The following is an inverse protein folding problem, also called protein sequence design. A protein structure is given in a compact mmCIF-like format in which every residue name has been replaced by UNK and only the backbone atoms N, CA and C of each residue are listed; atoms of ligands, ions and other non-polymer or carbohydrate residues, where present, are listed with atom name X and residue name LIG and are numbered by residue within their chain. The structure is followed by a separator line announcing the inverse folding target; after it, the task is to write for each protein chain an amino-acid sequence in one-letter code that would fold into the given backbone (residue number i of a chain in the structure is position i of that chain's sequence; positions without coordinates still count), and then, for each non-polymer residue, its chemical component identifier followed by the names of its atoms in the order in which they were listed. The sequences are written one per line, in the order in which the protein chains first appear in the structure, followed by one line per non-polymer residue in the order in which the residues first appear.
data_IF_722109196555
#
_entry.id   IF_722109196555
#
_cell.length_a   1.000
_cell.length_b   1.000
_cell.length_c   1.000
_cell.angle_alpha   90.00
_cell.angle_beta   90.00
_cell.angle_gamma   90.00
#
_symmetry.space_group_name_H-M   'P 1'
#
loop_
_entity.id
_entity.type
_entity.pdbx_description
1 polymer ?
#
# COMPACT_ATOMS: atom_id res chain seq x y z
N UNK A 1 21.13 -37.81 -5.98
CA UNK A 1 20.74 -37.20 -5.16
C UNK A 1 19.69 -36.51 -5.45
N UNK A 2 18.54 -36.78 -4.51
CA UNK A 2 17.46 -36.01 -4.80
C UNK A 2 17.81 -34.87 -4.55
N UNK A 3 17.57 -33.85 -5.89
CA UNK A 3 17.61 -32.19 -5.91
C UNK A 3 16.32 -31.82 -4.57
N UNK A 4 16.73 -31.30 -3.75
CA UNK A 4 15.50 -31.05 -2.22
C UNK A 4 14.91 -29.97 -2.47
N UNK A 5 15.73 -29.21 -3.11
CA UNK A 5 14.85 -27.84 -4.11
C UNK A 5 14.15 -27.81 -5.21
N UNK A 6 12.90 -27.77 -5.61
CA UNK A 6 12.45 -27.51 -6.70
C UNK A 6 12.37 -25.98 -7.21
N UNK A 7 13.02 -25.61 -8.32
CA UNK A 7 13.24 -24.37 -8.92
C UNK A 7 12.07 -24.41 -10.32
N UNK A 8 10.96 -23.19 -9.68
CA UNK A 8 9.89 -22.67 -10.72
C UNK A 8 9.88 -21.50 -11.25
N UNK A 9 9.97 -20.92 -12.78
CA UNK A 9 10.18 -19.69 -13.13
C UNK A 9 8.75 -19.70 -13.15
N UNK A 10 8.19 -17.85 -12.86
CA UNK A 10 6.78 -17.81 -13.24
C UNK A 10 6.73 -16.66 -13.89
N UNK A 11 6.40 -15.70 -14.80
CA UNK A 11 5.76 -14.93 -15.27
C UNK A 11 4.41 -14.57 -14.89
N UNK A 12 4.29 -13.33 -14.19
CA UNK A 12 3.18 -12.58 -13.79
C UNK A 12 3.25 -11.22 -14.94
N UNK A 13 2.14 -11.00 -15.38
CA UNK A 13 1.31 -9.64 -16.25
C UNK A 13 0.69 -9.36 -15.76
N UNK A 14 1.30 -8.04 -15.56
CA UNK A 14 -0.10 -7.08 -15.17
C UNK A 14 -1.12 -6.80 -16.04
N UNK A 15 -2.79 -6.92 -15.54
CA UNK A 15 -3.82 -6.44 -16.53
C UNK A 15 -4.08 -4.78 -16.31
N UNK A 16 -3.78 -4.79 -15.32
CA UNK A 16 -4.52 -3.54 -14.53
C UNK A 16 -3.03 -2.73 -13.53
N UNK A 17 -3.44 -1.36 -13.46
CA UNK A 17 -2.53 -0.87 -12.79
C UNK A 17 -1.99 -1.57 -11.01
N UNK A 18 -1.56 -1.63 -10.70
CA UNK A 18 -0.49 -2.52 -9.19
C UNK A 18 -0.52 -1.76 -8.40
N UNK A 19 -1.33 -1.59 -7.57
CA UNK A 19 -0.36 -0.83 -6.12
C UNK A 19 -0.26 -1.56 -5.16
N UNK A 20 0.84 -1.37 -4.34
CA UNK A 20 1.53 -2.23 -3.44
C UNK A 20 2.01 -1.19 -2.24
N UNK A 21 1.43 -1.36 -1.32
CA UNK A 21 1.59 -0.15 0.39
C UNK A 21 2.93 0.02 0.82
N UNK A 22 3.64 0.53 0.76
CA UNK A 22 5.01 1.16 1.72
C UNK A 22 4.53 1.20 3.08
N UNK A 23 3.28 1.05 3.64
CA UNK A 23 2.86 1.88 4.77
C UNK A 23 2.87 3.28 5.04
N UNK A 24 3.65 4.09 4.45
CA UNK A 24 3.59 5.54 4.23
C UNK A 24 2.88 6.30 3.41
N UNK A 25 2.27 7.39 4.27
CA UNK A 25 1.62 8.31 3.76
C UNK A 25 2.29 9.22 3.78
N UNK A 26 2.14 10.40 2.30
CA UNK A 26 2.31 11.82 2.21
C UNK A 26 1.28 12.66 2.78
N UNK A 27 1.42 13.50 3.72
CA UNK A 27 0.32 14.67 4.05
C UNK A 27 0.42 15.96 2.66
N UNK A 28 -0.29 16.57 3.19
CA UNK A 28 -0.49 17.98 1.95
C UNK A 28 0.91 18.91 2.48
N UNK A 29 1.62 18.57 3.36
CA UNK A 29 2.98 19.44 3.50
C UNK A 29 4.11 18.55 2.75
N UNK A 30 3.99 17.71 1.60
CA UNK A 30 4.28 16.57 1.45
C UNK A 30 4.90 16.64 -0.12
N UNK A 31 3.53 17.14 -0.47
CA UNK A 31 3.37 17.03 -2.31
C UNK A 31 2.61 18.70 -2.42
N UNK A 32 3.55 18.84 -3.50
CA UNK A 32 2.87 19.99 -4.50
C UNK A 32 1.71 19.77 -5.54
N UNK A 33 0.59 20.09 -4.98
CA UNK A 33 -0.40 19.81 -5.86
C UNK A 33 -0.70 21.26 -7.23
N UNK A 34 -0.70 20.94 -8.47
CA UNK A 34 -0.66 21.77 -9.40
C UNK A 34 -2.42 21.41 -10.26
N UNK A 35 -3.00 22.29 -9.77
CA UNK A 35 -4.60 22.38 -10.43
C UNK A 35 -4.58 22.35 -12.16
N UNK A 36 -3.71 23.42 -12.55
CA UNK A 36 -3.84 23.28 -14.07
C UNK A 36 -3.42 22.11 -15.06
N UNK A 37 -2.06 21.83 -14.47
CA UNK A 37 -1.76 20.45 -15.14
C UNK A 37 -2.10 18.79 -14.65
N UNK A 38 -3.25 19.31 -13.81
CA UNK A 38 -3.46 17.84 -12.28
C UNK A 38 -2.71 16.52 -12.19
N UNK A 39 -1.53 17.86 -11.82
CA UNK A 39 -0.44 17.44 -11.38
C UNK A 39 -0.35 16.87 -10.20
N UNK A 40 0.69 15.69 -9.45
CA UNK A 40 0.97 15.75 -8.10
C UNK A 40 2.64 15.91 -8.08
N UNK A 41 3.46 17.24 -7.72
CA UNK A 41 4.66 16.87 -8.01
C UNK A 41 5.12 16.61 -6.61
N UNK A 42 6.09 15.18 -6.33
CA UNK A 42 6.44 14.78 -4.63
C UNK A 42 7.74 15.70 -5.00
N UNK A 43 8.19 16.41 -3.85
CA UNK A 43 9.50 17.14 -4.24
C UNK A 43 10.93 16.42 -3.41
N UNK A 44 12.07 16.38 -4.16
CA UNK A 44 13.26 16.01 -2.74
C UNK A 44 13.39 16.89 -2.12
N UNK A 45 12.83 16.52 -0.29
CA UNK A 45 12.87 17.62 0.52
C UNK A 45 14.10 18.46 0.65
N UNK A 46 15.16 17.80 0.69
CA UNK A 46 16.45 18.15 0.72
C UNK A 46 16.78 19.54 -0.01
N UNK A 47 16.63 19.61 -1.32
CA UNK A 47 16.60 20.29 -2.32
C UNK A 47 15.95 21.48 -1.97
N UNK A 48 14.46 20.98 -2.23
CA UNK A 48 13.68 22.11 -1.35
C UNK A 48 13.97 22.85 -0.13
N UNK A 49 14.71 22.33 0.71
CA UNK A 49 15.20 22.48 2.04
C UNK A 49 16.06 23.48 1.74
N UNK A 50 17.07 23.27 1.27
CA UNK A 50 18.22 24.47 0.27
C UNK A 50 17.91 25.28 -0.39
N UNK A 51 16.84 25.54 -1.08
CA UNK A 51 16.15 26.82 -1.76
C UNK A 51 15.67 27.73 -0.81
N UNK A 52 14.78 26.72 -0.22
CA UNK A 52 13.86 28.03 1.41
C UNK A 52 14.99 28.63 1.88
N UNK A 53 16.65 27.70 1.86
CA UNK A 53 17.00 28.54 3.05
C UNK A 53 18.01 29.34 2.18
N UNK A 54 18.20 29.45 0.84
CA UNK A 54 18.95 30.67 0.10
C UNK A 54 18.40 31.59 -0.06
N UNK A 55 16.86 31.59 0.25
CA UNK A 55 15.73 32.80 -0.02
C UNK A 55 15.30 33.28 1.40
N UNK A 56 16.07 32.95 2.25
CA UNK A 56 16.01 32.99 3.58
C UNK A 56 15.00 32.81 4.83
N UNK A 57 13.88 32.69 3.77
CA UNK A 57 12.55 32.17 4.64
C UNK A 57 12.05 30.49 5.48
N UNK A 58 13.52 30.15 5.70
CA UNK A 58 13.74 29.02 6.70
C UNK A 58 13.24 28.76 7.75
N UNK A 59 12.85 29.56 8.88
CA UNK A 59 11.99 30.47 10.41
C UNK A 59 10.37 30.10 9.64
N UNK A 60 10.10 30.57 8.51
CA UNK A 60 8.71 30.84 8.43
C UNK A 60 7.99 29.28 7.59
N UNK A 61 9.39 28.56 7.04
CA UNK A 61 9.04 27.25 6.75
C UNK A 61 9.47 26.22 7.65
N UNK A 62 10.05 26.52 8.62
CA UNK A 62 10.02 25.52 9.68
C UNK A 62 8.25 25.60 11.02
N UNK A 63 8.08 26.89 10.84
CA UNK A 63 7.16 26.91 11.65
C UNK A 63 5.83 26.39 10.93
N UNK A 64 5.63 26.65 9.91
CA UNK A 64 4.64 26.08 8.82
C UNK A 64 4.87 24.75 8.90
N UNK A 65 5.55 23.66 9.00
CA UNK A 65 5.79 22.36 9.01
C UNK A 65 5.69 21.64 10.77
N UNK A 66 5.53 22.30 11.62
CA UNK A 66 5.70 22.51 12.80
C UNK A 66 4.40 22.57 13.15
N UNK A 67 3.61 23.95 12.48
CA UNK A 67 2.18 23.57 13.22
C UNK A 67 1.47 23.06 12.58
N UNK A 68 0.92 21.30 12.87
CA UNK A 68 0.49 20.64 12.12
C UNK A 68 -1.28 20.99 12.62
N UNK A 69 -1.90 21.72 11.74
CA UNK A 69 -3.34 21.10 11.94
C UNK A 69 -3.83 22.57 12.47
N UNK A 70 -3.57 23.59 12.54
CA UNK A 70 -3.97 24.78 12.97
C UNK A 70 -4.75 25.75 11.65
N UNK A 71 -3.95 25.86 10.26
CA UNK A 71 -4.80 26.68 9.01
C UNK A 71 -5.02 25.86 8.18
N UNK A 72 -5.26 24.42 8.15
CA UNK A 72 -5.50 23.35 6.61
C UNK A 72 -4.13 23.68 5.73
N UNK A 73 -3.20 24.48 5.91
CA UNK A 73 -2.39 25.02 4.49
C UNK A 73 -1.45 23.84 4.43
N UNK A 74 -1.82 24.25 2.79
CA UNK A 74 -0.85 23.02 1.79
C UNK A 74 0.54 23.28 1.80
N UNK A 75 1.07 22.52 1.04
CA UNK A 75 2.48 22.77 0.83
C UNK A 75 2.63 23.63 -0.02
N UNK A 76 1.93 23.55 -1.48
CA UNK A 76 1.66 24.16 -2.59
C UNK A 76 1.19 25.34 -2.37
N UNK A 77 0.38 25.96 -1.30
CA UNK A 77 -0.23 27.47 -0.71
C UNK A 77 0.77 28.17 -0.01
N UNK A 78 1.27 27.42 0.49
CA UNK A 78 2.82 28.11 1.30
C UNK A 78 4.21 28.55 0.14
N UNK A 79 4.07 27.42 -0.67
CA UNK A 79 5.41 27.60 -1.44
C UNK A 79 4.80 28.85 -2.74
N UNK A 80 3.46 29.00 -3.23
CA UNK A 80 3.03 30.04 -3.77
C UNK A 80 3.11 31.84 -3.20
N UNK A 81 2.63 31.64 -1.77
CA UNK A 81 2.85 32.58 -1.22
C UNK A 81 4.43 33.32 -0.67
N UNK A 82 5.28 32.11 -0.99
CA UNK A 82 6.96 32.69 -0.54
C UNK A 82 7.27 32.95 -2.11
N UNK A 83 6.20 33.15 -3.31
CA UNK A 83 6.67 33.24 -4.39
C UNK A 83 7.92 32.13 -5.12
N UNK A 84 8.01 30.89 -5.05
CA UNK A 84 8.11 29.53 -5.27
C UNK A 84 7.21 29.59 -6.69
N UNK A 85 7.88 29.03 -7.64
CA UNK A 85 6.68 28.81 -9.10
C UNK A 85 7.45 27.40 -9.20
N UNK A 86 7.11 27.28 -10.50
CA UNK A 86 7.45 26.07 -11.54
C UNK A 86 8.04 25.91 -12.09
N UNK A 87 9.51 26.65 -11.88
CA UNK A 87 10.88 26.43 -11.99
C UNK A 87 10.98 25.77 -10.58
N UNK A 88 11.31 26.31 -9.96
CA UNK A 88 11.66 25.78 -8.71
C UNK A 88 11.24 24.58 -8.26
N UNK A 89 9.74 23.81 -8.98
CA UNK A 89 9.23 22.52 -8.43
C UNK A 89 9.91 21.88 -9.34
N UNK A 90 9.87 21.98 -10.29
CA UNK A 90 10.80 20.78 -11.43
C UNK A 90 12.32 20.99 -10.84
N UNK A 91 12.94 21.84 -10.74
CA UNK A 91 14.13 21.54 -10.00
C UNK A 91 14.63 20.49 -8.73
N UNK A 92 13.38 20.82 -7.83
CA UNK A 92 13.23 20.24 -7.11
C UNK A 92 12.74 18.52 -6.98
N UNK A 93 11.70 18.35 -7.85
CA UNK A 93 11.23 17.17 -8.10
C UNK A 93 11.98 16.25 -8.55
N UNK A 94 11.61 15.16 -7.32
CA UNK A 94 11.89 13.45 -7.01
C UNK A 94 11.38 12.53 -8.58
N UNK A 95 9.44 13.14 -8.52
CA UNK A 95 8.67 12.36 -9.49
C UNK A 95 7.81 13.41 -9.23
N UNK A 96 6.72 12.70 -10.46
CA UNK A 96 4.97 13.74 -10.85
C UNK A 96 4.28 12.19 -11.16
N UNK A 97 3.05 12.72 -10.94
CA UNK A 97 1.96 12.01 -11.43
C UNK A 97 0.61 12.70 -11.55
N UNK A 98 0.05 11.78 -11.93
CA UNK A 98 -1.41 12.72 -12.39
C UNK A 98 -2.44 12.41 -11.11
N UNK A 99 -3.11 13.42 -10.42
CA UNK A 99 -3.89 13.52 -9.65
C UNK A 99 -4.86 12.68 -9.56
N UNK A 100 -5.09 12.00 -10.80
CA UNK A 100 -6.34 11.12 -10.67
C UNK A 100 -7.86 11.63 -10.10
N UNK A 101 -8.86 11.29 -10.21
CA UNK A 101 -9.84 12.07 -9.60
C UNK A 101 -10.26 12.56 -8.16
N UNK A 102 -9.36 11.80 -7.71
CA UNK A 102 -9.20 12.28 -6.07
C UNK A 102 -9.14 13.54 -5.97
N UNK A 103 -8.65 14.83 -6.74
CA UNK A 103 -8.74 16.09 -6.59
C UNK A 103 -9.17 16.44 -7.40
N UNK A 104 -10.36 16.04 -8.27
CA UNK A 104 -11.36 17.26 -8.60
C UNK A 104 -12.41 17.53 -8.22
N UNK A 105 -12.53 17.25 -6.98
CA UNK A 105 -13.18 18.10 -5.87
C UNK A 105 -12.85 19.10 -5.06
N UNK A 106 -12.65 20.64 -4.91
CA UNK A 106 -12.38 21.56 -4.63
C UNK A 106 -12.46 20.98 -3.18
N UNK A 107 -13.69 20.94 -2.53
CA UNK A 107 -14.46 21.20 -1.29
C UNK A 107 -14.06 19.71 -0.25
N UNK A 108 -13.26 18.33 -1.53
CA UNK A 108 -13.20 17.41 -0.53
C UNK A 108 -11.55 18.06 0.81
N UNK A 109 -11.48 17.17 1.31
CA UNK A 109 -10.75 17.34 2.59
C UNK A 109 -9.31 17.15 1.82
N UNK A 110 -8.11 17.66 2.80
CA UNK A 110 -6.81 17.46 1.94
C UNK A 110 -6.63 16.01 1.92
N UNK A 111 -6.06 15.58 0.92
CA UNK A 111 -5.56 14.03 0.56
C UNK A 111 -4.38 13.83 1.08
N UNK A 112 -4.62 12.73 1.54
CA UNK A 112 -2.99 11.33 1.63
C UNK A 112 -2.77 11.09 0.40
N UNK A 113 -1.57 10.57 0.36
CA UNK A 113 -0.84 9.99 -0.83
C UNK A 113 -0.35 8.80 -0.12
N UNK A 114 -0.79 7.65 0.09
CA UNK A 114 -0.42 6.62 0.14
C UNK A 114 1.02 6.05 -1.23
N UNK A 115 2.36 5.35 -0.49
CA UNK A 115 3.16 5.47 -1.32
C UNK A 115 3.87 4.23 -1.68
N UNK A 116 3.82 3.77 -3.05
CA UNK A 116 4.50 2.70 -3.57
C UNK A 116 5.25 1.96 -3.03
N UNK A 117 5.70 0.90 -2.33
CA UNK A 117 6.70 0.00 -1.92
C UNK A 117 7.74 0.62 -3.32
N UNK A 118 8.92 0.71 -2.23
CA UNK A 118 10.82 0.82 -3.46
C UNK A 118 11.35 0.36 -2.70
N UNK A 119 12.62 0.19 -3.09
CA UNK A 119 13.71 -0.36 -2.80
C UNK A 119 14.52 0.70 -2.28
N UNK A 120 16.18 1.00 -2.28
CA UNK A 120 16.59 1.51 -1.29
C UNK A 120 17.27 2.60 -2.36
N UNK A 121 16.88 2.18 -3.89
CA UNK A 121 17.85 3.27 -4.94
C UNK A 121 16.11 4.01 -5.26
N UNK A 122 15.01 4.20 -4.38
CA UNK A 122 13.99 4.42 -5.45
C UNK A 122 12.78 3.86 -6.14
N UNK A 123 13.53 2.88 -6.49
CA UNK A 123 13.05 2.01 -7.31
C UNK A 123 11.63 1.24 -6.90
N UNK A 124 10.35 1.66 -7.91
CA UNK A 124 9.47 0.34 -7.46
C UNK A 124 9.28 -1.13 -7.43
N UNK A 125 8.92 -1.73 -6.65
CA UNK A 125 9.06 -3.17 -6.69
C UNK A 125 7.92 -3.99 -6.49
N UNK A 126 7.96 -5.25 -6.45
CA UNK A 126 7.37 -6.12 -5.83
C UNK A 126 7.63 -7.01 -5.12
N UNK A 127 7.18 -6.64 -4.14
CA UNK A 127 8.02 -8.18 -2.85
C UNK A 127 7.68 -9.34 -3.09
N UNK A 128 8.49 -10.48 -3.01
CA UNK A 128 8.07 -12.13 -3.04
C UNK A 128 6.92 -12.11 -1.80
N UNK A 129 6.57 -11.47 -1.27
CA UNK A 129 5.62 -11.33 0.10
C UNK A 129 4.53 -11.23 -0.62
N UNK A 130 4.31 -10.09 -1.56
CA UNK A 130 3.13 -9.96 -1.89
C UNK A 130 2.59 -11.06 -3.14
N UNK A 131 3.58 -11.43 -3.92
CA UNK A 131 3.51 -12.77 -4.90
C UNK A 131 3.07 -14.00 -4.39
N UNK A 132 3.62 -14.50 -3.20
CA UNK A 132 3.46 -15.07 -1.94
C UNK A 132 1.89 -15.03 -1.73
N UNK A 133 1.82 -14.40 -1.20
CA UNK A 133 -0.23 -13.32 -0.77
C UNK A 133 -1.08 -13.73 -1.96
N UNK A 134 -1.10 -13.37 -3.25
CA UNK A 134 -1.37 -13.38 -3.84
C UNK A 134 -1.45 -14.72 -4.55
N UNK A 135 -0.53 -15.55 -4.56
CA UNK A 135 -0.63 -16.79 -4.73
C UNK A 135 -1.54 -17.94 -3.52
N UNK A 136 -1.35 -17.61 -2.52
CA UNK A 136 -1.95 -17.75 -1.44
C UNK A 136 -3.66 -17.65 -1.52
N UNK A 137 -3.83 -16.55 -1.90
CA UNK A 137 -5.37 -16.05 -2.79
C UNK A 137 -6.06 -16.93 -3.63
N UNK A 138 -5.44 -17.26 -4.41
CA UNK A 138 -5.20 -17.67 -5.80
C UNK A 138 -5.74 -19.17 -5.75
N UNK A 139 -4.94 -19.54 -4.71
CA UNK A 139 -4.97 -20.95 -4.01
C UNK A 139 -6.31 -21.69 -3.49
N UNK A 140 -6.62 -20.71 -2.75
CA UNK A 140 -7.65 -20.63 -1.40
C UNK A 140 -9.19 -20.85 -2.99
N UNK A 141 -8.81 -19.72 -3.52
CA UNK A 141 -10.32 -19.40 -4.58
C UNK A 141 -10.20 -21.00 -5.42
N UNK A 142 -8.98 -21.47 -5.70
CA UNK A 142 -8.92 -22.73 -6.44
C UNK A 142 -9.80 -23.96 -5.88
N UNK A 143 -9.36 -23.91 -4.20
CA UNK A 143 -9.95 -25.18 -4.02
C UNK A 143 -11.66 -25.01 -3.80
N UNK A 144 -11.27 -23.87 -3.20
CA UNK A 144 -13.78 -23.21 -3.05
C UNK A 144 -13.65 -23.54 -4.67
N UNK A 145 -13.19 -23.50 -5.77
CA UNK A 145 -14.43 -23.51 -7.17
C UNK A 145 -14.28 -25.19 -7.10
N UNK A 146 -13.51 -25.80 -6.83
CA UNK A 146 -13.19 -27.36 -7.62
C UNK A 146 -13.99 -27.98 -6.06
N UNK A 147 -14.01 -27.53 -4.94
CA UNK A 147 -14.80 -28.74 -3.84
C UNK A 147 -15.69 -27.57 -2.95
N UNK A 148 -16.37 -27.07 -3.30
CA UNK A 148 -17.60 -26.42 -3.48
C UNK A 148 -17.98 -26.50 -1.75
N UNK A 149 -18.82 -27.80 -1.81
CA UNK A 149 -19.52 -28.65 -0.99
C UNK A 149 -18.86 -28.70 0.59
N UNK A 150 -17.61 -29.52 -0.10
CA UNK A 150 -16.78 -28.98 1.83
C UNK A 150 -16.68 -27.95 2.26
N UNK A 151 -17.10 -26.70 1.74
CA UNK A 151 -16.75 -25.81 2.74
C UNK A 151 -18.44 -25.09 3.23
N UNK A 152 -19.30 -25.70 2.85
CA UNK A 152 -20.87 -25.34 2.90
C UNK A 152 -20.96 -24.68 4.45
N UNK A 153 -20.19 -24.95 5.35
CA UNK A 153 -20.12 -25.35 6.75
C UNK A 153 -19.73 -23.25 7.01
N UNK A 154 -18.13 -23.40 6.38
CA UNK A 154 -18.04 -21.67 6.21
C UNK A 154 -18.65 -20.64 5.95
N UNK A 155 -18.93 -20.91 4.68
CA UNK A 155 -19.97 -19.92 3.83
C UNK A 155 -21.38 -19.81 4.72
N UNK A 156 -21.84 -20.42 5.20
CA UNK A 156 -23.04 -20.07 5.83
C UNK A 156 -22.24 -19.06 7.27
N UNK A 157 -21.11 -19.91 7.97
CA UNK A 157 -20.50 -18.91 8.45
C UNK A 157 -20.16 -17.26 8.40
N UNK A 158 -19.78 -17.31 7.37
CA UNK A 158 -19.53 -16.22 6.72
C UNK A 158 -20.82 -15.28 5.97
N UNK A 159 -21.68 -15.80 5.51
CA UNK A 159 -22.99 -15.39 5.38
C UNK A 159 -23.58 -14.79 6.23
N UNK A 160 -24.01 -15.00 7.76
CA UNK A 160 -24.01 -15.14 8.69
C UNK A 160 -23.82 -13.68 9.33
N UNK A 161 -21.98 -14.12 9.39
CA UNK A 161 -21.30 -12.88 9.94
C UNK A 161 -21.44 -11.63 8.71
N UNK A 162 -21.93 -11.79 7.88
CA UNK A 162 -21.73 -10.39 6.72
C UNK A 162 -23.24 -9.94 7.26
N UNK A 163 -24.01 -9.96 7.62
CA UNK A 163 -25.04 -10.27 8.07
C UNK A 163 -25.03 -8.64 9.77
N UNK A 164 -23.83 -9.14 10.37
CA UNK A 164 -23.53 -8.59 11.39
C UNK A 164 -23.23 -6.79 11.34
N UNK A 165 -23.59 -5.72 12.45
CA UNK A 165 -22.49 -4.44 12.45
C UNK A 165 -21.82 -4.89 13.17
N UNK A 166 -20.65 -5.17 12.24
CA UNK A 166 -18.96 -5.54 12.75
C UNK A 166 -18.09 -3.78 12.85
N UNK A 167 -17.27 -3.71 13.47
CA UNK A 167 -15.80 -2.93 12.88
C UNK A 167 -15.59 -2.91 11.78
N UNK A 168 -15.11 -2.28 10.37
CA UNK A 168 -14.69 -2.54 9.35
C UNK A 168 -13.37 -3.14 9.73
N UNK A 169 -12.37 -2.82 10.29
CA UNK A 169 -11.27 -3.34 10.24
C UNK A 169 -11.53 -4.72 10.85
N UNK A 170 -12.17 -5.21 11.82
CA UNK A 170 -12.35 -6.74 11.93
C UNK A 170 -13.38 -7.59 11.32
N UNK A 171 -13.95 -7.17 9.96
CA UNK A 171 -15.09 -7.90 9.38
C UNK A 171 -14.78 -8.78 8.42
N UNK A 172 -14.93 -10.16 8.89
CA UNK A 172 -15.14 -11.73 8.28
C UNK A 172 -13.62 -12.16 8.62
N UNK A 173 -12.65 -11.75 9.65
CA UNK A 173 -11.43 -11.63 9.73
C UNK A 173 -11.42 -13.07 10.36
N UNK A 174 -12.47 -13.92 11.60
CA UNK A 174 -12.19 -15.05 11.77
C UNK A 174 -12.83 -16.18 11.17
N UNK A 175 -13.65 -15.69 10.16
CA UNK A 175 -14.05 -17.14 9.15
C UNK A 175 -12.86 -16.95 7.87
N UNK A 176 -12.41 -15.82 7.83
CA UNK A 176 -10.96 -16.18 6.71
C UNK A 176 -10.10 -16.71 7.20
N UNK A 177 -9.71 -16.13 8.56
CA UNK A 177 -8.96 -16.97 9.23
C UNK A 177 -8.86 -18.57 9.21
N UNK A 178 -10.47 -18.54 9.87
CA UNK A 178 -11.00 -20.44 9.20
C UNK A 178 -10.85 -21.00 8.15
N UNK A 179 -10.76 -20.39 7.04
CA UNK A 179 -11.04 -20.98 5.84
C UNK A 179 -9.64 -21.09 5.59
N UNK A 180 -8.62 -20.27 5.56
CA UNK A 180 -6.94 -20.28 5.20
C UNK A 180 -6.61 -21.56 5.99
N UNK A 181 -6.88 -21.95 7.59
CA UNK A 181 -6.30 -22.87 8.12
C UNK A 181 -6.71 -24.33 7.53
N UNK A 182 -8.04 -24.01 7.10
CA UNK A 182 -8.88 -24.91 6.80
C UNK A 182 -8.21 -25.88 5.60
N UNK A 183 -7.73 -24.64 4.72
CA UNK A 183 -7.62 -25.06 3.41
C UNK A 183 -6.07 -25.39 2.77
N UNK A 184 -5.04 -24.38 3.74
CA UNK A 184 -3.74 -24.51 3.40
C UNK A 184 -2.55 -25.03 4.69
N UNK A 185 -3.61 -25.29 6.02
CA UNK A 185 -2.70 -26.34 6.86
C UNK A 185 -3.04 -27.51 7.00
N UNK A 186 -2.39 -28.02 5.73
CA UNK A 186 -2.74 -29.40 5.76
C UNK A 186 -1.29 -30.51 6.31
N UNK A 187 -0.35 -29.53 6.33
CA UNK A 187 1.06 -30.31 6.89
C UNK A 187 0.78 -30.80 8.61
N UNK A 188 1.41 -32.00 8.89
CA UNK A 188 1.43 -32.57 10.08
C UNK A 188 2.67 -32.37 10.69
N UNK A 189 3.33 -31.51 10.39
CA UNK A 189 4.52 -31.00 11.41
C UNK A 189 3.86 -30.37 12.69
N UNK A 190 3.31 -29.95 13.27
CA UNK A 190 2.93 -29.63 14.50
C UNK A 190 1.61 -30.51 14.66
N UNK A 191 1.90 -31.48 15.35
CA UNK A 191 0.67 -32.28 15.40
C UNK A 191 -0.08 -31.96 17.13
N UNK A 192 0.13 -31.27 17.61
CA UNK A 192 -0.12 -31.22 18.96
C UNK A 192 -1.10 -29.65 18.97
N UNK A 193 -0.55 -28.85 18.01
CA UNK A 193 -1.33 -27.54 17.59
C UNK A 193 -1.57 -27.51 15.99
N UNK A 194 -2.71 -28.35 15.01
CA UNK A 194 -2.85 -28.11 14.17
C UNK A 194 -2.94 -26.91 13.20
N UNK A 195 -3.18 -25.87 13.82
CA UNK A 195 -3.25 -23.91 13.98
C UNK A 195 -2.46 -23.70 13.97
N UNK A 196 -1.05 -24.10 14.23
CA UNK A 196 0.24 -23.73 13.57
C UNK A 196 0.90 -23.13 12.31
N UNK A 197 1.42 -21.92 12.25
CA UNK A 197 1.86 -21.94 11.01
C UNK A 197 2.87 -22.28 10.26
N UNK A 198 3.24 -23.35 11.04
CA UNK A 198 4.27 -24.23 10.40
C UNK A 198 3.76 -25.52 9.60
N UNK A 199 1.98 -25.57 9.96
CA UNK A 199 1.42 -26.45 9.16
C UNK A 199 1.15 -25.76 7.66
N UNK A 200 0.98 -24.90 7.35
CA UNK A 200 0.71 -24.25 6.13
C UNK A 200 1.46 -24.79 5.01
N UNK A 201 0.91 -25.34 4.07
CA UNK A 201 1.69 -25.69 2.96
C UNK A 201 2.65 -24.93 2.47
N UNK A 202 2.21 -23.47 2.05
CA UNK A 202 3.41 -22.44 1.62
C UNK A 202 4.11 -22.40 2.67
N UNK A 203 4.50 -22.79 3.70
CA UNK A 203 5.91 -22.44 4.57
C UNK A 203 6.94 -22.85 3.93
N UNK A 204 7.33 -23.73 3.13
CA UNK A 204 8.21 -23.94 2.04
C UNK A 204 8.46 -23.39 1.23
N UNK A 205 7.28 -22.33 0.71
CA UNK A 205 7.27 -21.63 -0.66
C UNK A 205 8.55 -20.25 -0.62
N UNK A 206 9.43 -20.39 -1.16
CA UNK A 206 10.04 -19.00 -1.48
C UNK A 206 9.87 -18.25 -2.66
N UNK A 207 9.86 -16.93 -2.68
CA UNK A 207 9.73 -15.94 -3.53
C UNK A 207 10.66 -14.91 -4.06
N UNK A 208 11.54 -15.40 -5.10
CA UNK A 208 12.88 -14.28 -5.14
C UNK A 208 12.90 -13.89 -6.11
#
# INVERSE_FOLDING_TARGET
MEEFLKHYRMRIEALSPIYIGSGVKLGTKEYIYMPWNHEVIIPDMQKMFLAVQKKGVIKEFTDFMMNAGQNGKTLSQWLKEHRFGSEDYEAWKLYKMDAGESFLNPKARPKEIDVFIKDAYGYPYVPGSSIKGMLRTALIAWELHKNPDKYCDIKEEVKSASERKANRSQYLMPEIKKLEQRVLYVLSRDEENRKSAVNDCLSGLYVG
#
